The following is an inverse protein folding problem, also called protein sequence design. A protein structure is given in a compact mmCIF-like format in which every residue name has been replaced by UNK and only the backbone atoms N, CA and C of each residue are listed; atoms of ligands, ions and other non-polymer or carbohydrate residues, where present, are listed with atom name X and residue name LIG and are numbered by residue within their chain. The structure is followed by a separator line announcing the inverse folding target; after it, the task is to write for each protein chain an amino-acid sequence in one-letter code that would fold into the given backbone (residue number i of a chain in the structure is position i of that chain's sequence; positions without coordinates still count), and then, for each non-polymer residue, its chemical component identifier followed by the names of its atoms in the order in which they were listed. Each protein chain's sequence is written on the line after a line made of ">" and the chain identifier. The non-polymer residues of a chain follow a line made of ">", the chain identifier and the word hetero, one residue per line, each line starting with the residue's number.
data_IF_912495847032
#
_entry.id   IF_912495847032
#
_cell.length_a   1.000
_cell.length_b   1.000
_cell.length_c   1.000
_cell.angle_alpha   90.00
_cell.angle_beta   90.00
_cell.angle_gamma   90.00
#
_symmetry.space_group_name_H-M   'P 1'
#
loop_
_entity.id
_entity.type
_entity.pdbx_description
1 polymer ?
#
# COMPACT_ATOMS: atom_id res chain seq x y z
N UNK A 1 -18.10 10.50 13.03
CA UNK A 1 -18.09 9.65 11.59
C UNK A 1 -16.78 10.44 10.80
N UNK A 2 -15.97 9.90 10.28
CA UNK A 2 -15.44 10.59 9.34
C UNK A 2 -15.76 11.23 8.11
N UNK A 3 -15.25 12.43 7.38
CA UNK A 3 -15.40 12.45 6.21
C UNK A 3 -14.83 11.96 5.03
N UNK A 4 -15.38 11.69 3.92
CA UNK A 4 -14.62 11.34 2.97
C UNK A 4 -13.30 12.14 2.49
N UNK A 5 -13.51 13.22 2.68
CA UNK A 5 -12.22 14.04 2.43
C UNK A 5 -11.33 13.57 3.47
N UNK A 6 -11.14 13.26 4.71
CA UNK A 6 -9.80 12.85 5.69
C UNK A 6 -9.69 11.47 5.22
N UNK A 7 -10.51 10.68 4.82
CA UNK A 7 -10.38 9.28 4.29
C UNK A 7 -9.54 9.50 3.10
N UNK A 8 -10.02 10.10 1.87
CA UNK A 8 -9.03 10.53 0.93
C UNK A 8 -7.77 11.28 0.87
N UNK A 9 -7.51 11.63 2.05
CA UNK A 9 -5.68 12.24 2.76
C UNK A 9 -5.53 11.27 3.40
N UNK A 10 -6.17 10.19 3.92
CA UNK A 10 -5.58 9.46 4.07
C UNK A 10 -4.76 8.66 3.55
N UNK A 11 -4.97 8.36 1.85
CA UNK A 11 -5.11 7.34 1.17
C UNK A 11 -4.12 8.11 0.42
N UNK A 12 -3.93 9.51 0.09
CA UNK A 12 -2.93 10.25 -0.26
C UNK A 12 -1.56 10.13 0.79
N UNK A 13 -1.58 10.30 1.48
CA UNK A 13 -0.43 10.13 2.53
C UNK A 13 0.17 9.28 2.46
N UNK A 14 -0.67 7.81 2.61
CA UNK A 14 -0.33 6.44 2.34
C UNK A 14 0.68 5.89 0.96
N UNK A 15 0.05 6.70 0.03
CA UNK A 15 0.33 6.30 -1.36
C UNK A 15 2.13 7.00 -1.47
N UNK A 16 2.06 8.18 -1.01
CA UNK A 16 3.31 9.11 -0.81
C UNK A 16 4.47 8.31 0.20
N UNK A 17 4.04 8.35 1.36
CA UNK A 17 5.08 7.22 1.85
C UNK A 17 5.35 5.85 1.41
N UNK A 18 4.38 5.09 0.84
CA UNK A 18 5.01 4.16 -0.09
C UNK A 18 5.54 3.88 -1.14
N UNK A 19 5.44 4.71 -2.03
CA UNK A 19 6.42 5.52 -2.96
C UNK A 19 7.62 5.86 -2.66
N UNK A 20 7.35 6.96 -1.60
CA UNK A 20 8.83 7.46 -1.49
C UNK A 20 9.49 7.55 -0.63
N UNK A 21 9.31 6.42 0.68
CA UNK A 21 9.51 5.88 1.72
C UNK A 21 9.20 7.09 2.89
N UNK A 22 9.65 6.73 3.75
CA UNK A 22 10.44 7.08 4.78
C UNK A 22 12.00 7.62 4.52
N UNK A 23 12.51 8.86 4.91
CA UNK A 23 13.72 9.04 4.91
C UNK A 23 14.21 9.13 6.29
N UNK A 24 15.75 8.21 6.65
CA UNK A 24 16.35 8.55 7.90
C UNK A 24 17.66 8.96 7.64
N UNK A 25 17.77 10.38 8.40
CA UNK A 25 19.13 10.90 8.15
C UNK A 25 18.75 12.13 7.94
N UNK A 26 20.14 12.67 8.03
CA UNK A 26 20.35 14.27 8.06
C UNK A 26 20.58 14.65 5.83
N UNK A 27 20.67 16.14 6.06
CA UNK A 27 20.27 16.40 4.56
C UNK A 27 21.40 15.55 3.75
N UNK A 28 22.69 15.81 4.74
CA UNK A 28 23.81 15.60 3.86
C UNK A 28 23.75 14.39 3.33
N UNK A 29 22.89 13.12 3.73
CA UNK A 29 23.04 12.28 3.17
C UNK A 29 21.94 11.81 2.40
N UNK A 30 20.82 12.48 1.64
CA UNK A 30 19.77 12.52 0.91
C UNK A 30 19.99 11.44 -0.37
N UNK A 31 21.63 11.62 -0.65
CA UNK A 31 21.92 10.69 -2.08
C UNK A 31 22.35 9.25 -1.22
N UNK A 32 22.50 8.96 -0.28
CA UNK A 32 22.27 7.38 0.08
C UNK A 32 20.83 7.01 -0.13
N UNK A 33 20.78 5.63 -0.84
CA UNK A 33 19.56 5.07 -0.90
C UNK A 33 19.41 4.05 0.03
N UNK A 34 20.28 4.35 0.84
CA UNK A 34 20.15 3.49 2.11
C UNK A 34 19.27 3.76 3.24
N UNK A 35 18.89 4.72 2.92
CA UNK A 35 18.35 6.04 3.80
C UNK A 35 16.59 5.78 3.64
N UNK A 36 16.56 5.66 2.56
CA UNK A 36 15.00 5.40 2.23
C UNK A 36 14.27 4.02 2.41
N UNK A 37 13.08 4.04 3.07
CA UNK A 37 12.76 2.88 3.56
C UNK A 37 11.37 2.35 2.70
N UNK A 38 10.65 1.62 2.88
CA UNK A 38 9.34 0.96 2.23
C UNK A 38 9.25 1.04 1.06
N UNK A 39 10.61 0.57 0.36
CA UNK A 39 10.95 0.23 -1.13
C UNK A 39 9.49 -1.26 -1.23
N UNK A 40 9.73 -1.93 -0.76
CA UNK A 40 9.03 -3.74 -0.57
C UNK A 40 7.92 -2.78 -0.57
N UNK A 41 7.07 -1.76 -0.31
CA UNK A 41 5.72 -1.54 -0.08
C UNK A 41 5.41 -0.90 -1.87
N UNK A 42 6.44 0.63 -2.49
CA UNK A 42 6.52 0.30 -3.38
C UNK A 42 6.41 -0.48 -4.50
N UNK A 43 7.28 -1.59 -4.65
CA UNK A 43 7.06 -2.48 -5.34
C UNK A 43 5.82 -3.89 -5.29
N UNK A 44 5.31 -3.77 -4.31
CA UNK A 44 3.93 -4.45 -3.49
C UNK A 44 2.91 -3.50 -4.74
N UNK A 45 2.61 -1.98 -4.52
CA UNK A 45 1.87 -1.81 -5.32
C UNK A 45 1.91 -1.62 -6.36
N UNK A 46 2.95 -1.28 -7.42
CA UNK A 46 3.13 -0.90 -8.18
C UNK A 46 3.04 -2.45 -8.82
N UNK A 47 3.64 -3.31 -8.68
CA UNK A 47 3.96 -4.89 -9.08
C UNK A 47 5.70 -5.00 -10.08
N UNK A 48 6.09 -4.25 -9.08
CA UNK A 48 8.06 -4.11 -9.50
C UNK A 48 8.47 -4.63 -8.32
N UNK A 49 8.03 -5.60 -6.85
CA UNK A 49 9.09 -6.07 -6.45
C UNK A 49 9.99 -7.02 -6.66
N UNK A 50 9.80 -7.68 -7.62
CA UNK A 50 10.49 -9.06 -7.49
C UNK A 50 10.61 -9.61 -9.21
N UNK A 51 11.55 -9.87 -9.99
CA UNK A 51 11.59 -10.18 -11.19
C UNK A 51 10.79 -11.61 -11.79
N UNK A 52 10.29 -12.21 -10.91
CA UNK A 52 10.21 -13.11 -11.19
C UNK A 52 8.05 -14.13 -10.81
N UNK A 53 7.76 -12.91 -9.61
CA UNK A 53 6.66 -13.15 -9.08
C UNK A 53 5.78 -11.76 -9.08
N UNK A 54 6.08 -10.87 -9.76
CA UNK A 54 5.30 -9.54 -10.27
C UNK A 54 4.19 -9.82 -10.75
N UNK A 55 3.19 -9.02 -10.82
CA UNK A 55 2.17 -9.83 -12.33
C UNK A 55 2.13 -8.47 -12.53
N UNK A 56 2.31 -8.28 -14.19
CA UNK A 56 1.99 -7.26 -14.92
C UNK A 56 0.42 -6.45 -14.95
N UNK A 57 -0.60 -7.23 -14.27
CA UNK A 57 -2.03 -6.74 -13.96
C UNK A 57 -2.84 -7.03 -12.59
N UNK A 58 -3.19 -6.20 -11.90
CA UNK A 58 -3.38 -6.50 -10.75
C UNK A 58 -4.73 -5.91 -10.76
N UNK A 59 -5.55 -6.72 -9.80
CA UNK A 59 -6.98 -6.33 -9.49
C UNK A 59 -6.54 -5.76 -8.18
N UNK A 60 -6.82 -4.32 -7.52
CA UNK A 60 -6.77 -3.32 -6.56
C UNK A 60 -7.99 -2.97 -5.94
N UNK A 61 -7.76 -2.97 -4.61
CA UNK A 61 -8.80 -2.87 -3.80
C UNK A 61 -8.47 -1.88 -2.40
N UNK A 62 -9.00 -1.34 -2.17
CA UNK A 62 -8.51 0.02 -0.51
C UNK A 62 -10.24 -0.47 0.46
N UNK A 63 -9.84 -1.03 1.69
CA UNK A 63 -10.22 -0.76 2.58
C UNK A 63 -9.97 -0.15 4.09
N UNK A 64 -10.89 0.72 5.00
CA UNK A 64 -10.96 1.13 6.09
C UNK A 64 -11.08 0.37 7.00
N UNK A 65 -10.46 0.32 8.45
CA UNK A 65 -10.83 -0.52 9.50
C UNK A 65 -10.45 0.49 10.55
N UNK A 66 -11.63 0.45 11.58
CA UNK A 66 -10.91 1.34 12.84
C UNK A 66 -9.94 0.52 13.94
N UNK A 67 -9.75 1.03 14.83
CA UNK A 67 -8.83 0.12 15.79
C UNK A 67 -9.21 -0.05 16.98
N UNK A 68 -9.29 -1.42 17.38
CA UNK A 68 -10.22 -1.37 18.73
C UNK A 68 -9.43 -0.69 19.75
N UNK A 69 -10.60 -0.08 20.41
CA UNK A 69 -10.21 0.96 21.52
C UNK A 69 -9.69 2.18 21.25
N UNK A 70 -9.53 2.83 20.07
CA UNK A 70 -9.21 4.11 19.54
C UNK A 70 -10.05 4.42 17.82
N UNK A 71 -10.78 5.17 18.37
CA UNK A 71 -11.49 5.87 17.23
C UNK A 71 -11.04 6.63 16.51
N UNK A 72 -9.94 7.44 17.00
CA UNK A 72 -8.88 8.48 16.40
C UNK A 72 -8.58 7.59 14.93
N UNK A 73 -7.80 6.59 15.19
CA UNK A 73 -6.83 6.04 14.40
C UNK A 73 -7.97 5.47 13.40
N UNK A 74 -7.34 5.05 11.91
CA UNK A 74 -8.00 4.18 11.16
C UNK A 74 -6.92 3.38 10.35
N UNK A 75 -7.16 2.00 10.23
CA UNK A 75 -5.91 1.33 9.55
C UNK A 75 -6.54 1.01 7.99
N UNK A 76 -5.90 1.61 6.80
CA UNK A 76 -5.91 1.68 5.88
C UNK A 76 -5.09 0.47 4.94
N UNK A 77 -6.18 -0.60 4.04
CA UNK A 77 -5.45 -1.85 3.90
C UNK A 77 -5.52 -1.61 1.97
N UNK A 78 -4.08 -1.18 1.44
CA UNK A 78 -4.33 -0.83 0.10
C UNK A 78 -3.99 -2.89 -0.32
N UNK A 79 -4.70 -3.24 -1.15
CA UNK A 79 -4.14 -4.94 -1.48
C UNK A 79 -4.57 -4.84 -3.02
N UNK A 80 -3.60 -5.60 -4.23
CA UNK A 80 -3.25 -5.58 -5.45
C UNK A 80 -3.31 -7.26 -4.86
N UNK A 81 -3.92 -7.73 -6.23
CA UNK A 81 -4.48 -9.24 -6.22
C UNK A 81 -4.32 -9.38 -7.77
N UNK A 82 -2.95 -10.68 -8.40
CA UNK A 82 -2.88 -11.09 -9.47
C UNK A 82 -4.26 -11.78 -10.04
N UNK A 83 -4.27 -12.14 -11.16
CA UNK A 83 -5.23 -12.70 -11.89
C UNK A 83 -5.35 -14.28 -11.73
N UNK A 84 -3.91 -14.65 -11.09
CA UNK A 84 -3.42 -16.42 -11.02
C UNK A 84 -3.84 -16.98 -9.76
N UNK A 85 -4.37 -15.80 -8.66
CA UNK A 85 -4.67 -15.68 -6.94
C UNK A 85 -6.17 -15.71 -7.08
N UNK A 86 -6.80 -15.37 -8.71
CA UNK A 86 -8.53 -15.53 -8.31
C UNK A 86 -8.34 -16.66 -9.36
N UNK A 87 -8.07 -17.44 -10.21
CA UNK A 87 -8.52 -18.29 -11.07
C UNK A 87 -8.89 -19.95 -10.34
N UNK A 88 -9.08 -19.74 -9.32
CA UNK A 88 -10.02 -21.23 -7.99
C UNK A 88 -11.09 -19.97 -8.11
N UNK A 89 -12.24 -19.05 -8.53
CA UNK A 89 -13.11 -18.82 -7.97
C UNK A 89 -14.29 -19.12 -8.08
N UNK A 90 -14.50 -20.28 -8.70
CA UNK A 90 -15.89 -21.30 -8.98
C UNK A 90 -16.65 -21.16 -7.45
N UNK A 91 -16.12 -21.19 -6.27
CA UNK A 91 -16.56 -21.03 -4.74
C UNK A 91 -16.95 -20.06 -4.33
N UNK A 92 -16.63 -18.74 -4.82
CA UNK A 92 -16.93 -17.64 -4.02
C UNK A 92 -18.12 -16.28 -5.28
N UNK A 93 -18.07 -16.85 -6.32
CA UNK A 93 -19.42 -15.80 -6.99
C UNK A 93 -20.64 -17.21 -6.96
N UNK A 94 -21.16 -17.56 -5.46
CA UNK A 94 -22.25 -17.67 -5.20
C UNK A 94 -23.37 -16.67 -5.02
#
# INVERSE_FOLDING_TARGET
>A
MRTMSALKNQIYFNVKQMLFGGFYGSDSQMNDSSRYTEWEHAGDLLGCRTKHYDAKTKYFGISFSGLKGDSSKISVHMMGVAKRYIQNYKKFNR
#
